data_IF_673936376854
#
_entry.id   IF_673936376854
#
_cell.length_a   1.000
_cell.length_b   1.000
_cell.length_c   1.000
_cell.angle_alpha   90.00
_cell.angle_beta   90.00
_cell.angle_gamma   90.00
#
_symmetry.space_group_name_H-M   'P 1'
#
loop_
_entity.id
_entity.type
_entity.pdbx_description
1 polymer ?
#
# COMPACT_ATOMS: atom_id res chain seq x y z
N UNK A 1 -13.31 3.01 17.35
CA UNK A 1 -12.24 3.67 17.45
C UNK A 1 -11.58 4.09 15.86
N UNK A 2 -10.55 4.93 15.33
CA UNK A 2 -10.32 4.97 14.07
C UNK A 2 -9.12 4.26 13.94
N UNK A 3 -9.04 3.41 13.11
CA UNK A 3 -7.65 2.56 12.94
C UNK A 3 -7.06 3.33 11.85
N UNK A 4 -5.89 3.81 12.43
CA UNK A 4 -5.20 4.38 11.46
C UNK A 4 -4.03 3.28 10.55
N UNK A 5 -3.89 3.37 9.06
CA UNK A 5 -2.94 2.39 8.57
C UNK A 5 -1.97 3.93 8.87
N UNK A 6 -0.90 3.75 9.32
CA UNK A 6 0.21 4.28 9.38
C UNK A 6 1.24 3.64 9.09
N UNK A 7 1.24 4.28 7.63
CA UNK A 7 3.05 4.20 6.83
C UNK A 7 3.76 5.36 7.89
N UNK A 8 5.27 4.13 7.74
CA UNK A 8 6.40 5.30 7.96
C UNK A 8 7.17 5.16 6.97
N UNK A 9 7.38 6.56 5.61
CA UNK A 9 8.37 6.39 5.03
C UNK A 9 9.73 6.67 5.88
N UNK A 10 10.37 6.28 6.23
CA UNK A 10 11.86 6.51 7.09
C UNK A 10 12.90 7.37 5.41
N UNK A 11 12.53 8.80 5.12
CA UNK A 11 13.37 9.90 4.20
C UNK A 11 14.21 9.90 5.59
N UNK A 12 15.51 9.14 5.06
CA UNK A 12 17.21 9.50 5.26
C UNK A 12 17.40 10.94 4.34
N UNK A 13 16.81 11.91 4.80
CA UNK A 13 17.01 13.29 4.41
C UNK A 13 15.54 13.89 3.92
N UNK A 14 15.07 14.51 5.01
CA UNK A 14 13.70 15.92 5.01
C UNK A 14 13.27 15.91 3.48
N UNK A 15 11.71 15.97 4.02
CA UNK A 15 11.02 17.55 4.41
C UNK A 15 9.38 17.42 3.91
N UNK A 16 8.70 17.77 4.87
CA UNK A 16 7.48 17.29 4.56
C UNK A 16 6.84 17.99 3.41
N UNK A 17 6.48 17.31 2.23
CA UNK A 17 6.39 18.22 1.28
C UNK A 17 5.11 17.53 0.47
N UNK A 18 3.84 18.26 0.79
CA UNK A 18 2.45 18.54 -0.20
C UNK A 18 2.81 17.61 -1.67
N UNK A 19 1.94 16.89 -1.63
CA UNK A 19 0.90 16.51 -2.74
C UNK A 19 1.07 16.59 -4.22
N UNK A 20 2.27 16.83 -4.29
CA UNK A 20 3.03 16.83 -5.59
C UNK A 20 3.89 15.50 -5.50
N UNK A 21 3.78 14.30 -6.64
CA UNK A 21 4.60 13.78 -6.96
C UNK A 21 5.84 14.11 -7.15
N UNK A 22 7.04 13.85 -6.05
CA UNK A 22 7.98 15.03 -6.07
C UNK A 22 8.75 14.85 -7.24
N UNK A 23 8.44 15.84 -7.96
CA UNK A 23 8.24 15.70 -9.54
C UNK A 23 10.04 15.67 -10.11
N UNK A 24 11.06 15.45 -9.07
CA UNK A 24 12.69 15.71 -9.40
C UNK A 24 12.57 14.38 -8.87
N UNK A 25 12.31 13.27 -9.19
CA UNK A 25 12.88 12.10 -8.98
C UNK A 25 12.28 11.03 -10.18
N UNK A 26 12.81 11.38 -11.24
CA UNK A 26 12.60 10.48 -12.31
C UNK A 26 13.33 9.77 -13.08
N UNK A 27 13.79 8.78 -12.28
CA UNK A 27 13.53 7.28 -13.21
C UNK A 27 13.23 5.85 -12.39
N UNK A 28 12.24 6.03 -12.22
CA UNK A 28 11.36 5.22 -11.57
C UNK A 28 12.30 3.70 -12.20
N UNK A 29 12.84 2.19 -11.80
CA UNK A 29 12.83 0.97 -12.47
C UNK A 29 11.20 0.49 -12.71
N UNK A 30 10.84 0.83 -13.90
CA UNK A 30 9.44 0.19 -14.39
C UNK A 30 9.79 -0.86 -15.43
N UNK A 31 9.41 -1.76 -14.92
CA UNK A 31 8.58 -2.43 -14.31
C UNK A 31 8.91 -2.79 -12.67
N UNK A 32 7.99 -2.68 -11.67
CA UNK A 32 8.55 -2.84 -10.01
C UNK A 32 8.24 -4.40 -10.16
N UNK A 33 9.01 -4.99 -9.77
CA UNK A 33 8.73 -6.82 -9.35
C UNK A 33 8.57 -6.71 -8.39
N UNK A 34 7.10 -7.44 -7.51
CA UNK A 34 6.94 -7.91 -5.91
C UNK A 34 7.42 -9.06 -5.49
N UNK A 35 7.91 -9.18 -4.82
CA UNK A 35 8.63 -10.45 -4.06
C UNK A 35 7.68 -10.46 -2.74
N UNK A 36 7.02 -12.05 -3.23
CA UNK A 36 5.69 -12.63 -1.67
C UNK A 36 6.79 -13.10 -1.11
N UNK A 37 7.26 -13.02 0.12
CA UNK A 37 7.64 -13.97 1.16
C UNK A 37 6.54 -14.98 1.97
N UNK A 38 7.23 -16.08 2.57
CA UNK A 38 6.98 -17.40 2.95
C UNK A 38 6.08 -16.88 4.84
N UNK A 39 6.48 -15.84 5.10
CA UNK A 39 5.92 -15.69 6.21
C UNK A 39 4.35 -14.68 5.85
N UNK A 40 3.90 -14.72 4.11
CA UNK A 40 2.28 -14.47 4.17
C UNK A 40 1.59 -15.49 5.05
N UNK A 41 2.20 -16.72 4.84
CA UNK A 41 1.17 -17.91 5.80
C UNK A 41 0.85 -17.59 7.16
N UNK A 42 1.40 -16.47 8.03
CA UNK A 42 1.02 -16.06 9.27
C UNK A 42 0.15 -15.46 8.99
N UNK A 43 -0.88 -15.01 8.10
CA UNK A 43 -1.53 -13.81 8.07
C UNK A 43 -3.13 -15.14 8.42
N UNK A 44 -3.57 -14.29 9.70
CA UNK A 44 -5.23 -14.76 9.91
C UNK A 44 -6.11 -14.28 8.98
N UNK A 45 -6.75 -15.05 8.13
CA UNK A 45 -7.59 -14.74 7.34
C UNK A 45 -8.87 -15.35 6.96
N UNK A 46 -10.18 -14.80 7.75
CA UNK A 46 -11.08 -15.38 8.16
C UNK A 46 -11.10 -16.42 8.72
N UNK A 47 -10.22 -16.06 9.80
CA UNK A 47 -9.98 -17.27 10.96
C UNK A 47 -9.52 -18.16 10.73
N UNK A 48 -7.83 -18.03 9.90
CA UNK A 48 -7.55 -18.84 9.36
C UNK A 48 -5.93 -19.00 8.96
N UNK A 49 -5.33 -19.49 9.77
CA UNK A 49 -3.93 -19.09 9.48
C UNK A 49 -3.02 -20.18 8.29
N UNK A 50 -1.64 -20.01 7.73
CA UNK A 50 -1.56 -20.67 6.80
C UNK A 50 -1.66 -20.52 5.17
N UNK A 51 -2.76 -19.65 5.03
CA UNK A 51 -3.09 -19.41 3.52
C UNK A 51 -2.37 -18.67 2.93
N UNK A 52 -0.95 -19.24 2.22
CA UNK A 52 0.18 -18.79 1.41
C UNK A 52 -0.36 -18.31 0.55
N UNK A 53 -1.45 -19.02 -0.75
CA UNK A 53 -2.10 -18.55 -1.61
C UNK A 53 -2.78 -17.76 -1.99
N UNK A 54 -3.75 -17.60 -0.81
CA UNK A 54 -4.89 -16.42 -0.97
C UNK A 54 -4.46 -15.39 -0.65
N UNK A 55 -3.52 -15.17 0.36
CA UNK A 55 -2.72 -13.88 1.20
C UNK A 55 -2.52 -13.30 -0.08
N UNK A 56 -1.24 -13.79 -0.82
CA UNK A 56 -0.86 -13.24 -2.18
C UNK A 56 -1.47 -13.31 -3.03
N UNK A 57 -2.65 -13.86 -3.17
CA UNK A 57 -3.48 -13.13 -4.55
C UNK A 57 -4.40 -12.12 -4.07
N UNK A 58 -4.93 -12.18 -3.14
CA UNK A 58 -5.56 -10.82 -2.35
C UNK A 58 -4.92 -9.68 -2.72
N UNK A 59 -3.50 -10.03 -2.09
CA UNK A 59 -2.38 -8.55 -2.09
C UNK A 59 -2.15 -8.69 -3.37
N UNK A 60 -2.05 -9.30 -4.63
CA UNK A 60 -1.66 -8.82 -5.74
C UNK A 60 -2.68 -8.67 -6.34
N UNK A 61 -4.21 -9.19 -6.29
CA UNK A 61 -5.48 -8.05 -6.66
C UNK A 61 -5.51 -6.87 -6.53
N UNK A 62 -4.89 -6.70 -5.18
CA UNK A 62 -4.55 -5.06 -4.91
C UNK A 62 -3.46 -3.98 -5.31
N UNK A 63 -2.69 -5.13 -5.55
CA UNK A 63 -1.52 -4.47 -6.53
C UNK A 63 -1.59 -4.19 -8.12
N UNK A 64 -2.76 -4.79 -8.97
CA UNK A 64 -3.37 -5.00 -9.84
C UNK A 64 -4.63 -3.89 -10.27
N UNK A 65 -4.72 -3.18 -9.25
CA UNK A 65 -5.70 -1.93 -9.51
C UNK A 65 -4.97 -0.54 -9.62
N UNK A 66 -3.81 -0.29 -9.71
CA UNK A 66 -2.44 0.39 -10.00
C UNK A 66 -2.36 0.00 -11.55
N UNK A 67 -2.17 -1.17 -11.82
CA UNK A 67 -1.98 -1.30 -13.00
C UNK A 67 -2.89 -1.01 -14.33
N UNK A 68 -4.42 -1.19 -13.41
CA UNK A 68 -5.79 -0.96 -14.75
C UNK A 68 -5.50 0.64 -15.08
N UNK A 69 -4.41 1.47 -13.94
CA UNK A 69 -4.99 3.41 -14.59
C UNK A 69 -4.67 3.44 -15.86
N UNK A 70 -4.25 2.65 -16.59
CA UNK A 70 -3.65 2.48 -18.06
C UNK A 70 -2.75 3.78 -18.03
N UNK A 71 -1.70 3.61 -17.50
CA UNK A 71 -0.16 4.50 -17.32
C UNK A 71 0.87 2.90 -17.70
N UNK A 72 2.14 3.81 -17.96
CA UNK A 72 3.46 2.75 -18.06
C UNK A 72 3.45 2.20 -17.03
N UNK A 73 3.30 2.52 -15.57
CA UNK A 73 3.46 1.77 -14.41
C UNK A 73 3.38 0.30 -14.61
N UNK A 74 3.84 -0.70 -13.77
CA UNK A 74 3.36 -1.92 -13.64
C UNK A 74 3.82 -2.69 -12.71
N UNK A 75 3.26 -3.67 -11.71
CA UNK A 75 3.60 -4.01 -10.63
C UNK A 75 3.05 -5.76 -11.12
N UNK A 76 4.17 -6.38 -10.87
CA UNK A 76 4.22 -7.64 -11.21
C UNK A 76 5.25 -8.55 -10.37
N UNK A 77 4.31 -10.04 -10.18
CA UNK A 77 4.95 -11.22 -9.20
C UNK A 77 6.42 -11.23 -9.63
N UNK A 78 7.01 -11.31 -9.09
CA UNK A 78 9.04 -11.59 -9.18
C UNK A 78 9.61 -12.63 -8.14
N UNK A 79 9.93 -13.11 -8.62
CA UNK A 79 11.06 -14.30 -7.73
C UNK A 79 12.08 -13.93 -7.55
N UNK A 80 13.25 -12.83 -7.75
CA UNK A 80 13.88 -12.05 -7.51
C UNK A 80 13.78 -10.62 -7.39
N UNK A 81 14.42 -10.12 -6.54
CA UNK A 81 14.95 -8.69 -6.64
C UNK A 81 14.96 -8.20 -4.96
N UNK A 82 14.74 -6.72 -5.02
CA UNK A 82 15.37 -5.91 -3.42
C UNK A 82 13.54 -5.79 -2.56
N UNK A 83 12.24 -5.98 -3.58
CA UNK A 83 10.71 -5.07 -3.18
C UNK A 83 10.33 -6.66 -2.60
N UNK A 84 9.95 -6.14 -0.91
CA UNK A 84 9.15 -7.41 -0.60
C UNK A 84 7.38 -7.27 0.08
N UNK A 85 6.90 -8.16 0.05
CA UNK A 85 5.50 -8.26 0.64
C UNK A 85 5.79 -9.36 1.98
N UNK A 86 6.10 -9.13 3.01
CA UNK A 86 5.91 -9.71 4.59
C UNK A 86 4.48 -9.63 4.98
N UNK A 87 4.44 -10.65 6.10
CA UNK A 87 3.54 -11.09 7.09
C UNK A 87 4.44 -10.85 8.63
N UNK A 88 4.50 -9.99 9.40
CA UNK A 88 5.33 -9.91 10.74
C UNK A 88 4.60 -8.84 11.25
N UNK A 89 4.78 -8.90 12.96
CA UNK A 89 4.14 -7.98 13.73
C UNK A 89 4.35 -6.96 13.76
N UNK A 90 3.54 -5.98 13.52
CA UNK A 90 3.72 -4.37 13.83
C UNK A 90 3.66 -3.97 14.83
N UNK A 91 2.36 -3.70 15.41
CA UNK A 91 1.84 -2.96 16.71
C UNK A 91 1.04 -3.50 17.10
N UNK A 92 0.25 -4.90 17.07
CA UNK A 92 -0.79 -5.43 17.90
C UNK A 92 -2.02 -4.98 16.97
N UNK A 93 -3.27 -5.56 17.50
CA UNK A 93 -4.53 -5.35 16.90
C UNK A 93 -5.35 -3.77 17.16
N UNK A 94 -6.25 -3.49 15.69
CA UNK A 94 -6.80 -2.58 16.07
C UNK A 94 -6.20 -1.27 15.54
N UNK A 95 -4.31 -0.65 15.52
CA UNK A 95 -3.59 0.45 15.08
C UNK A 95 -3.45 0.52 13.50
N UNK A 96 -2.00 -0.22 13.36
CA UNK A 96 -1.64 -0.20 12.02
C UNK A 96 -1.91 -1.23 11.74
N UNK A 97 -2.62 -1.33 10.30
CA UNK A 97 -2.91 -2.43 9.73
C UNK A 97 -1.82 -3.13 8.86
N UNK A 98 -0.70 -1.98 8.16
CA UNK A 98 -0.20 -2.15 7.77
C UNK A 98 1.42 -1.42 7.68
N UNK A 99 2.11 -1.72 6.97
CA UNK A 99 3.12 -0.51 7.05
C UNK A 99 3.64 -0.74 6.43
N UNK A 100 4.02 -0.12 4.56
CA UNK A 100 5.35 0.06 4.20
C UNK A 100 6.06 1.19 3.97
N UNK A 101 7.35 0.71 3.55
CA UNK A 101 8.81 1.42 3.58
C UNK A 101 9.62 1.25 2.30
N UNK A 102 9.63 2.23 1.82
CA UNK A 102 10.58 2.46 0.43
C UNK A 102 11.47 3.48 0.81
N UNK A 103 12.96 3.06 0.34
CA UNK A 103 14.50 3.48 0.15
C UNK A 103 14.64 4.00 -1.19
N UNK A 104 14.87 5.18 -1.59
CA UNK A 104 14.83 5.81 -2.89
C UNK A 104 16.10 6.67 -2.85
N UNK A 105 16.97 6.33 -3.20
CA UNK A 105 18.18 7.01 -3.79
C UNK A 105 17.92 7.64 -5.49
N UNK A 106 18.71 9.00 -5.78
CA UNK A 106 19.02 9.68 -7.06
C UNK A 106 17.47 9.08 -7.84
N UNK A 107 16.41 9.34 -7.07
CA UNK A 107 15.27 9.21 -8.40
C UNK A 107 14.66 7.94 -8.58
N UNK A 108 15.11 7.05 -7.67
CA UNK A 108 14.94 5.73 -7.95
C UNK A 108 14.61 4.93 -6.46
N UNK A 109 13.75 4.13 -6.64
CA UNK A 109 13.04 3.13 -5.73
C UNK A 109 13.99 1.95 -5.73
N UNK A 110 15.07 2.14 -4.69
CA UNK A 110 15.95 0.94 -4.28
C UNK A 110 15.28 -0.73 -3.89
N UNK A 111 14.42 -0.26 -3.02
CA UNK A 111 14.13 -1.33 -2.44
C UNK A 111 12.36 -0.33 -1.91
N UNK A 112 11.47 -1.40 -2.06
CA UNK A 112 10.17 -0.97 -0.95
C UNK A 112 9.07 -2.40 -0.20
N UNK A 113 9.68 -2.40 0.70
CA UNK A 113 8.82 -3.33 2.12
C UNK A 113 7.61 -2.91 2.02
N UNK A 114 6.43 -3.61 2.13
CA UNK A 114 4.94 -3.99 3.20
C UNK A 114 4.88 -5.02 3.97
N UNK A 115 4.65 -4.58 5.33
CA UNK A 115 4.51 -5.78 5.58
C UNK A 115 2.78 -5.61 6.22
N UNK A 116 2.27 -6.73 6.18
CA UNK A 116 1.11 -6.43 6.94
C UNK A 116 0.77 -7.43 8.46
N UNK A 117 0.26 -6.61 9.24
CA UNK A 117 0.46 -7.10 10.89
C UNK A 117 -0.36 -8.81 10.88
N UNK A 118 0.34 -9.05 11.65
CA UNK A 118 0.16 -10.50 11.72
C UNK A 118 -1.11 -10.41 13.08
N UNK A 119 -1.59 -9.45 13.85
CA UNK A 119 -1.64 -9.69 14.68
C UNK A 119 -3.25 -9.23 14.28
N UNK A 120 -3.36 -8.60 12.91
CA UNK A 120 -4.95 -8.73 12.80
C UNK A 120 -5.67 -9.90 12.03
N UNK A 121 -7.08 -9.66 12.01
CA UNK A 121 -8.39 -10.16 11.51
C UNK A 121 -8.62 -9.81 10.10
N UNK A 122 -8.18 -10.67 9.15
CA UNK A 122 -8.13 -10.22 8.00
C UNK A 122 -9.28 -10.71 7.02
N UNK A 123 -9.97 -10.40 5.87
CA UNK A 123 -11.01 -10.43 5.16
C UNK A 123 -10.83 -10.61 3.91
N UNK A 124 -10.77 -11.69 3.16
CA UNK A 124 -10.77 -12.68 2.19
C UNK A 124 -12.21 -11.76 0.87
N UNK A 125 -13.04 -11.51 1.91
CA UNK A 125 -14.38 -11.03 1.65
C UNK A 125 -14.60 -9.80 1.34
N UNK A 126 -14.70 -9.35 -0.27
CA UNK A 126 -15.07 -7.72 -0.29
C UNK A 126 -16.47 -7.15 0.41
N UNK A 127 -17.26 -8.14 0.60
CA UNK A 127 -18.60 -7.85 1.60
C UNK A 127 -18.45 -7.61 3.07
N UNK A 128 -17.05 -7.94 3.43
CA UNK A 128 -16.90 -8.13 5.19
C UNK A 128 -17.42 -6.65 5.84
N UNK A 129 -17.92 -6.66 6.58
CA UNK A 129 -18.52 -5.75 7.63
C UNK A 129 -17.78 -5.43 8.37
N UNK A 130 -17.14 -6.24 9.22
CA UNK A 130 -16.63 -6.40 10.57
C UNK A 130 -14.80 -6.30 10.44
N UNK A 131 -14.81 -6.78 9.59
CA UNK A 131 -13.32 -7.54 9.76
C UNK A 131 -12.70 -6.54 7.89
N UNK A 132 -11.18 -6.06 8.28
CA UNK A 132 -10.50 -5.08 7.24
C UNK A 132 -10.07 -6.43 6.06
N UNK A 133 -10.26 -5.72 5.11
CA UNK A 133 -10.15 -6.36 3.41
C UNK A 133 -9.01 -6.36 3.16
N UNK A 134 -8.01 -7.33 2.88
CA UNK A 134 -6.85 -7.61 2.96
C UNK A 134 -6.36 -6.89 1.64
N UNK A 135 -7.46 -7.32 0.66
CA UNK A 135 -7.21 -6.68 -1.00
C UNK A 135 -7.17 -5.42 -0.75
N UNK A 136 -8.26 -4.26 0.50
CA UNK A 136 -8.24 -3.23 0.03
C UNK A 136 -6.90 -2.28 0.79
N UNK A 137 -6.61 -2.85 1.31
CA UNK A 137 -5.37 -2.48 2.87
C UNK A 137 -3.75 -2.23 1.81
N UNK A 138 -4.27 -3.61 0.85
CA UNK A 138 -3.22 -3.86 -0.52
C UNK A 138 -3.30 -2.97 -1.18
N UNK A 139 -4.66 -2.13 -2.45
CA UNK A 139 -4.82 -1.32 -2.84
C UNK A 139 -4.02 0.28 -2.73
N UNK A 140 -4.15 0.63 -0.83
CA UNK A 140 -3.98 1.41 -0.13
C UNK A 140 -2.24 1.35 -0.36
N UNK A 141 -1.37 0.11 0.08
CA UNK A 141 -0.13 0.11 0.53
C UNK A 141 0.84 0.35 -0.91
N UNK A 142 0.24 -0.31 -1.63
CA UNK A 142 0.70 0.04 -2.90
C UNK A 142 0.82 1.16 -3.59
N UNK A 143 -0.03 2.49 -3.41
CA UNK A 143 -0.11 3.41 -3.80
C UNK A 143 1.33 4.07 -2.90
N UNK A 144 1.80 3.37 -1.69
CA UNK A 144 3.47 4.17 -1.29
C UNK A 144 4.38 3.70 -1.77
N UNK A 145 4.25 2.59 -3.23
CA UNK A 145 5.09 1.97 -4.01
C UNK A 145 5.67 2.92 -5.08
N UNK A 146 4.27 3.67 -5.20
CA UNK A 146 4.75 5.13 -6.33
C UNK A 146 4.82 6.48 -5.73
N UNK A 147 5.12 6.36 -4.69
CA UNK A 147 5.74 7.64 -3.24
C UNK A 147 4.34 8.48 -3.01
N UNK A 148 2.92 7.75 -3.08
CA UNK A 148 1.64 8.57 -2.79
C UNK A 148 2.64 8.58 -1.13
N UNK A 149 1.53 9.66 -0.42
CA UNK A 149 2.14 9.96 1.04
C UNK A 149 0.48 9.64 1.53
N UNK A 150 0.05 9.58 2.68
CA UNK A 150 -0.94 9.29 3.38
C UNK A 150 -1.76 10.69 3.72
N UNK A 151 -2.94 10.69 3.27
CA UNK A 151 -4.28 11.70 3.19
C UNK A 151 -4.61 11.84 4.49
N UNK A 152 -4.76 12.93 5.27
CA UNK A 152 -5.53 13.11 6.55
C UNK A 152 -4.58 12.72 7.76
N UNK A 153 -3.31 12.62 8.00
CA UNK A 153 -2.94 11.75 9.18
C UNK A 153 -2.70 13.43 9.80
N UNK A 154 -2.94 14.42 9.60
CA UNK A 154 -2.82 16.19 10.73
C UNK A 154 -3.81 16.75 9.80
N UNK A 155 -5.47 16.42 11.43
CA UNK A 155 -6.41 17.03 10.98
C UNK A 155 -6.07 18.51 11.07
N UNK A 156 -4.96 19.30 10.67
CA UNK A 156 -4.60 20.47 10.26
C UNK A 156 -4.66 20.72 8.90
N UNK A 157 -3.22 20.29 8.61
CA UNK A 157 -2.73 20.17 7.22
C UNK A 157 -3.95 20.17 6.02
N UNK A 158 -4.24 18.97 6.08
CA UNK A 158 -5.04 18.70 4.71
C UNK A 158 -6.66 18.03 4.92
N UNK A 159 -7.42 18.76 4.20
CA UNK A 159 -8.94 18.56 4.04
C UNK A 159 -9.54 17.32 3.70
N UNK A 160 -10.38 16.63 4.67
CA UNK A 160 -10.81 14.98 4.05
C UNK A 160 -11.04 15.00 2.34
N UNK A 161 -10.42 14.24 1.63
CA UNK A 161 -10.35 13.99 0.70
C UNK A 161 -11.46 12.59 0.27
N UNK A 162 -12.40 12.59 -0.11
CA UNK A 162 -13.02 11.56 -0.27
C UNK A 162 -13.08 11.00 -1.80
N UNK A 163 -12.33 11.28 -2.45
CA UNK A 163 -11.38 11.42 -3.93
C UNK A 163 -9.79 10.24 -3.91
N UNK A 164 -9.88 10.01 -2.49
CA UNK A 164 -7.88 9.28 -2.44
C UNK A 164 -8.44 7.96 -1.76
N UNK A 165 -7.71 6.97 -2.13
CA UNK A 165 -7.67 5.51 -1.47
C UNK A 165 -6.62 5.80 -0.46
N UNK A 166 -5.52 6.91 -0.65
CA UNK A 166 -4.50 7.03 0.18
C UNK A 166 -4.38 7.60 1.69
N UNK A 167 -6.22 7.74 2.09
CA UNK A 167 -6.65 8.09 3.63
C UNK A 167 -5.78 7.23 4.42
N UNK A 168 -5.25 7.81 5.69
CA UNK A 168 -4.74 7.42 6.31
C UNK A 168 -5.45 6.50 7.50
N UNK A 169 -6.62 6.11 7.57
CA UNK A 169 -7.24 5.07 8.25
C UNK A 169 -8.52 4.28 7.06
N UNK A 170 -8.58 3.27 7.70
CA UNK A 170 -9.25 1.99 6.90
C UNK A 170 -11.00 2.48 6.97
N UNK A 171 -10.58 3.11 5.59
CA UNK A 171 -12.19 3.21 4.97
C UNK A 171 -12.63 2.11 3.69
N UNK A 172 -13.42 1.08 3.65
CA UNK A 172 -13.88 0.23 2.42
C UNK A 172 -14.15 1.34 1.32
N UNK A 173 -14.90 1.61 1.53
CA UNK A 173 -15.42 2.92 0.42
C UNK A 173 -14.25 3.36 -0.20
N UNK A 174 -13.39 3.90 0.21
CA UNK A 174 -12.19 4.80 -0.31
C UNK A 174 -11.23 3.56 -0.80
N UNK A 175 -10.87 2.45 -0.25
CA UNK A 175 -9.89 1.97 -0.23
C UNK A 175 -10.34 0.84 -1.64
N UNK A 176 -11.59 0.47 -1.98
CA UNK A 176 -11.69 -0.81 -2.70
C UNK A 176 -11.42 -0.48 -4.25
N UNK A 177 -11.16 0.54 -4.74
CA UNK A 177 -10.30 0.68 -5.85
C UNK A 177 -9.42 2.07 -5.98
N UNK A 178 -8.57 2.11 -6.77
CA UNK A 178 -7.98 3.81 -6.66
C UNK A 178 -8.92 4.49 -6.97
N UNK A 179 -8.59 5.77 -6.28
CA UNK A 179 -10.41 6.46 -6.60
C UNK A 179 -9.37 7.71 -7.42
N UNK A 180 -10.12 8.48 -7.97
CA UNK A 180 -9.75 9.70 -9.18
C UNK A 180 -9.06 10.38 -9.00
N UNK A 181 -8.34 11.02 -7.81
CA UNK A 181 -7.40 11.72 -7.45
C UNK A 181 -6.07 11.30 -7.25
N UNK A 182 -6.04 9.80 -6.88
CA UNK A 182 -4.44 8.97 -7.25
C UNK A 182 -4.19 8.49 -8.66
N UNK A 183 -5.27 8.32 -9.51
CA UNK A 183 -5.31 7.73 -10.77
C UNK A 183 -5.16 9.29 -11.39
N UNK A 184 -5.30 10.19 -11.38
CA UNK A 184 -4.81 11.34 -12.03
C UNK A 184 -3.27 11.68 -11.75
N UNK A 185 -2.79 11.43 -10.05
CA UNK A 185 -1.67 11.82 -9.65
C UNK A 185 -0.76 10.67 -10.20
N UNK A 186 -0.92 9.25 -10.32
CA UNK A 186 -0.87 8.70 -10.62
C UNK A 186 -0.10 8.47 -12.75
N UNK A 187 -1.27 9.10 -13.36
CA UNK A 187 -0.75 9.53 -15.08
C UNK A 187 -0.17 10.44 -15.34
N UNK A 188 0.33 11.80 -14.03
CA UNK A 188 0.94 12.73 -14.06
C UNK A 188 2.42 12.67 -14.24
N UNK A 189 3.01 11.64 -13.02
CA UNK A 189 4.35 10.90 -12.87
C UNK A 189 4.45 9.68 -14.08
N UNK A 190 3.86 8.68 -14.49
CA UNK A 190 3.69 7.61 -15.50
C UNK A 190 2.48 8.11 -16.70
N UNK A 191 2.96 8.95 -17.88
CA UNK A 191 2.28 9.03 -18.77
C UNK A 191 1.90 7.65 -19.80
#
# INVERSE_FOLDING_TARGET
>A
AVIAVISSITLVNSYALHHWPIWWWYSADLPIGVRFSSTLSNLNIDGNIGQYTLARDLIMAGAQRWNNIGTDFQLYQAYSGSHYVLAEPVDGTGNILALTTCNVSSGRINDCDTKYDTAELWSSNDNAVQLKILKYVAIHEFGHWVFFEDVGDDPGEHPYDPATTMVAWYDKNLMQAVQTHDSWSLKEVYP
#
